data_IF_039530175526
#
_entry.id   IF_039530175526
#
_cell.length_a   1.000
_cell.length_b   1.000
_cell.length_c   1.000
_cell.angle_alpha   90.00
_cell.angle_beta   90.00
_cell.angle_gamma   90.00
#
_symmetry.space_group_name_H-M   'P 1'
#
loop_
_entity.id
_entity.type
_entity.pdbx_description
1 polymer ?
#
# COMPACT_ATOMS: atom_id res chain seq x y z
N UNK A 1 7.71 -3.94 10.38
CA UNK A 1 7.62 -5.30 9.73
C UNK A 1 6.03 -4.96 10.41
N UNK A 2 4.43 -5.31 9.55
CA UNK A 2 3.12 -5.00 10.19
C UNK A 2 2.97 -6.89 10.60
N UNK A 3 1.45 -7.43 10.62
CA UNK A 3 1.26 -8.69 10.58
C UNK A 3 1.29 -9.59 9.23
N UNK A 4 0.87 -8.13 7.93
CA UNK A 4 1.07 -9.25 6.72
C UNK A 4 2.20 -9.40 5.65
N UNK A 5 3.52 -8.79 6.74
CA UNK A 5 4.78 -8.97 6.66
C UNK A 5 5.14 -10.07 6.96
N UNK A 6 4.84 -10.69 8.09
CA UNK A 6 5.26 -11.25 9.13
C UNK A 6 4.88 -12.85 8.80
N UNK A 7 3.62 -12.90 7.90
CA UNK A 7 2.39 -13.70 7.29
C UNK A 7 3.57 -14.84 6.69
N UNK A 8 4.91 -14.25 5.54
CA UNK A 8 5.08 -14.75 4.61
C UNK A 8 4.40 -14.76 3.70
N UNK A 9 4.83 -15.40 2.95
CA UNK A 9 4.19 -15.31 1.16
C UNK A 9 2.84 -16.17 1.30
N UNK A 10 1.65 -15.15 0.56
CA UNK A 10 0.31 -15.95 0.22
C UNK A 10 0.40 -17.32 -0.31
N UNK A 11 -0.29 -18.48 0.31
CA UNK A 11 -0.62 -19.45 -1.04
C UNK A 11 -1.45 -18.93 -2.23
N UNK A 12 -2.16 -17.93 -2.06
CA UNK A 12 -2.49 -17.11 -3.20
C UNK A 12 -3.14 -15.73 -3.42
N UNK A 13 -2.76 -15.18 -4.08
CA UNK A 13 -2.70 -13.43 -4.21
C UNK A 13 -3.15 -13.13 -5.23
N UNK A 14 -4.43 -12.58 -5.67
CA UNK A 14 -5.56 -12.78 -6.64
C UNK A 14 -5.17 -13.38 -7.68
N UNK A 15 -4.69 -13.29 -8.80
CA UNK A 15 -4.75 -14.60 -10.09
C UNK A 15 -3.17 -15.25 -9.77
N UNK A 16 -2.42 -15.51 -8.78
CA UNK A 16 -0.91 -15.87 -8.31
C UNK A 16 -1.63 -17.09 -7.57
N UNK A 17 -1.45 -18.41 -7.86
CA UNK A 17 -1.42 -19.71 -6.88
C UNK A 17 -0.29 -19.85 -7.02
N UNK A 18 0.32 -20.64 -5.35
CA UNK A 18 1.80 -21.32 -4.98
C UNK A 18 1.21 -22.31 -4.20
N UNK A 19 0.84 -23.88 -5.35
CA UNK A 19 0.02 -24.92 -4.88
C UNK A 19 1.83 -25.32 -4.04
N UNK A 20 2.74 -25.32 -4.34
CA UNK A 20 3.70 -25.78 -4.05
C UNK A 20 4.52 -24.92 -2.39
N UNK A 21 3.89 -24.37 -2.39
CA UNK A 21 4.09 -23.38 -1.18
C UNK A 21 4.52 -23.75 0.13
N UNK A 22 3.88 -24.98 0.68
CA UNK A 22 3.91 -25.84 2.00
C UNK A 22 4.96 -27.07 1.79
N UNK A 23 5.54 -26.79 0.23
CA UNK A 23 6.49 -28.40 0.34
C UNK A 23 7.48 -27.97 0.26
N UNK A 24 8.78 -28.75 1.41
CA UNK A 24 9.85 -29.03 1.08
C UNK A 24 10.93 -28.87 -0.10
N UNK A 25 12.17 -27.85 -0.39
CA UNK A 25 12.68 -28.34 -1.48
C UNK A 25 13.01 -29.67 -2.00
N UNK A 26 13.58 -30.56 -0.63
CA UNK A 26 14.03 -32.17 -0.34
C UNK A 26 12.91 -32.76 -1.69
N UNK A 27 12.05 -32.92 -0.89
CA UNK A 27 10.69 -33.43 -1.22
C UNK A 27 10.34 -32.98 -3.02
N UNK A 28 10.48 -31.58 -3.45
CA UNK A 28 10.31 -31.49 -4.61
C UNK A 28 11.24 -31.99 -5.44
N UNK A 29 12.29 -31.72 -4.65
CA UNK A 29 13.68 -31.97 -5.54
C UNK A 29 13.68 -34.00 -5.79
N UNK A 30 13.10 -35.25 -4.65
CA UNK A 30 13.34 -36.38 -4.88
C UNK A 30 12.00 -36.67 -6.18
N UNK A 31 11.09 -35.71 -6.18
CA UNK A 31 9.71 -35.74 -7.14
C UNK A 31 10.30 -35.69 -8.49
N UNK A 32 11.05 -34.44 -8.95
CA UNK A 32 11.69 -34.61 -10.00
C UNK A 32 12.56 -35.64 -10.13
N UNK A 33 13.85 -36.25 -9.81
CA UNK A 33 14.10 -37.10 -9.69
C UNK A 33 13.39 -38.67 -10.21
N UNK A 34 12.64 -38.70 -9.12
CA UNK A 34 11.52 -39.79 -9.37
C UNK A 34 11.24 -40.01 -10.75
N UNK A 35 10.82 -38.67 -11.35
CA UNK A 35 9.95 -38.42 -12.85
C UNK A 35 11.39 -38.27 -13.73
N UNK A 36 12.13 -38.41 -13.66
CA UNK A 36 13.30 -38.28 -14.35
C UNK A 36 13.64 -37.27 -15.22
N UNK A 37 13.31 -35.84 -14.58
CA UNK A 37 12.82 -34.73 -14.85
C UNK A 37 14.38 -34.47 -14.49
N UNK A 38 15.73 -33.74 -15.63
CA UNK A 38 16.23 -32.75 -15.42
C UNK A 38 16.22 -31.18 -14.84
N UNK A 39 16.56 -30.53 -13.94
CA UNK A 39 16.23 -29.50 -13.28
C UNK A 39 17.00 -28.51 -13.57
N UNK A 40 16.53 -27.58 -14.37
CA UNK A 40 17.41 -26.38 -14.92
C UNK A 40 18.28 -25.17 -13.51
N UNK A 41 19.26 -24.86 -13.65
CA UNK A 41 19.90 -24.08 -12.67
C UNK A 41 20.10 -22.95 -13.02
N UNK A 42 19.39 -22.00 -12.35
CA UNK A 42 18.70 -20.88 -12.63
C UNK A 42 20.29 -19.79 -12.06
N UNK A 43 20.94 -19.03 -12.50
CA UNK A 43 22.31 -18.94 -12.07
C UNK A 43 21.77 -17.73 -10.69
N UNK A 44 21.10 -16.44 -10.93
CA UNK A 44 20.08 -15.87 -9.99
C UNK A 44 19.95 -16.59 -8.70
N UNK A 45 20.02 -17.83 -8.55
CA UNK A 45 19.64 -18.47 -7.12
C UNK A 45 20.63 -18.04 -6.54
N UNK A 46 22.20 -18.20 -6.69
CA UNK A 46 23.24 -17.91 -6.03
C UNK A 46 23.93 -16.88 -6.14
N UNK A 47 23.38 -15.67 -6.29
CA UNK A 47 23.89 -14.62 -6.93
C UNK A 47 23.81 -13.76 -5.64
N UNK A 48 24.81 -13.03 -5.01
CA UNK A 48 24.61 -12.03 -3.70
C UNK A 48 24.63 -11.08 -4.26
N UNK A 49 24.28 -10.48 -5.49
CA UNK A 49 23.38 -9.09 -5.54
C UNK A 49 22.31 -8.70 -5.77
N UNK A 50 21.73 -10.08 -5.63
CA UNK A 50 20.01 -10.37 -4.64
C UNK A 50 19.89 -10.43 -3.41
N UNK A 51 19.12 -9.47 -2.98
CA UNK A 51 18.79 -9.23 -0.95
C UNK A 51 18.26 -10.32 -0.88
N UNK A 52 17.42 -11.76 -1.89
CA UNK A 52 17.37 -13.24 -1.63
C UNK A 52 17.92 -14.32 -1.14
N UNK A 53 19.44 -14.27 -2.31
CA UNK A 53 20.31 -15.13 -2.10
C UNK A 53 21.25 -14.68 -1.01
N UNK A 54 21.56 -13.34 -0.83
CA UNK A 54 22.50 -13.03 0.53
C UNK A 54 21.27 -13.70 1.64
N UNK A 55 20.46 -13.40 1.75
CA UNK A 55 19.67 -13.58 2.88
C UNK A 55 19.36 -15.43 3.16
N UNK A 56 19.24 -15.75 2.19
CA UNK A 56 19.04 -17.16 2.12
C UNK A 56 20.58 -17.80 2.71
N UNK A 57 21.51 -17.74 2.05
CA UNK A 57 23.30 -18.00 3.20
C UNK A 57 23.11 -17.39 4.32
N UNK A 58 22.92 -16.42 4.69
CA UNK A 58 22.98 -16.16 6.00
C UNK A 58 22.20 -16.52 7.02
N UNK A 59 20.93 -17.09 6.15
CA UNK A 59 19.64 -18.09 7.23
C UNK A 59 20.49 -19.56 7.44
N UNK A 60 21.30 -19.88 6.14
CA UNK A 60 21.62 -21.00 6.21
C UNK A 60 23.15 -21.32 7.55
N UNK A 61 23.69 -20.45 7.94
CA UNK A 61 24.51 -20.31 8.87
C UNK A 61 23.95 -20.17 10.46
N UNK A 62 22.79 -19.73 10.53
CA UNK A 62 22.49 -19.69 11.24
C UNK A 62 21.04 -21.18 12.37
N UNK A 63 21.72 -21.55 13.31
CA UNK A 63 21.88 -22.81 14.33
C UNK A 63 20.73 -22.28 14.81
N UNK A 64 20.14 -20.78 15.68
CA UNK A 64 19.20 -20.93 16.41
C UNK A 64 17.81 -20.72 16.42
N UNK A 65 17.75 -20.78 15.10
CA UNK A 65 16.50 -19.95 13.99
C UNK A 65 16.16 -21.92 13.46
N UNK A 66 14.97 -22.41 13.81
CA UNK A 66 14.02 -23.65 13.35
C UNK A 66 13.41 -22.95 12.55
N UNK A 67 13.93 -23.42 10.99
CA UNK A 67 12.56 -23.02 9.79
C UNK A 67 11.31 -23.77 9.71
N UNK A 68 11.15 -25.05 10.22
CA UNK A 68 10.11 -25.51 10.36
C UNK A 68 9.47 -24.46 11.26
N UNK A 69 10.12 -23.99 12.75
CA UNK A 69 9.09 -23.20 13.69
C UNK A 69 9.07 -21.82 12.91
N UNK A 70 9.83 -21.35 12.41
CA UNK A 70 9.32 -20.16 11.57
C UNK A 70 8.40 -19.92 10.92
N UNK A 71 7.89 -21.14 9.56
CA UNK A 71 7.22 -21.67 8.81
C UNK A 71 6.00 -21.70 9.59
N UNK A 72 5.56 -22.73 10.26
CA UNK A 72 4.27 -22.43 11.03
C UNK A 72 4.13 -21.39 11.99
N UNK A 73 4.78 -20.48 12.41
CA UNK A 73 4.44 -19.59 12.96
C UNK A 73 4.06 -18.58 11.95
N UNK A 74 4.50 -18.05 10.37
CA UNK A 74 4.39 -17.38 9.53
C UNK A 74 2.61 -17.83 9.18
N UNK A 75 2.09 -18.83 9.59
CA UNK A 75 0.85 -20.01 8.67
C UNK A 75 0.25 -19.52 9.80
N UNK A 76 0.34 -19.71 10.60
CA UNK A 76 -0.53 -18.93 12.08
C UNK A 76 -0.65 -17.65 11.99
N UNK A 77 0.22 -16.80 11.31
CA UNK A 77 0.20 -15.03 11.49
C UNK A 77 -0.47 -14.94 9.89
N UNK A 78 -0.71 -16.24 9.04
CA UNK A 78 -0.88 -15.85 7.96
C UNK A 78 -2.72 -15.90 8.30
N UNK A 79 -3.29 -17.37 8.84
CA UNK A 79 -4.54 -17.40 9.26
C UNK A 79 -5.06 -15.95 9.92
N UNK A 80 -4.49 -15.46 11.12
CA UNK A 80 -4.88 -14.32 11.77
C UNK A 80 -5.32 -13.16 11.00
N UNK A 81 -4.20 -12.92 10.14
CA UNK A 81 -4.55 -11.86 8.94
C UNK A 81 -5.50 -11.95 7.60
N UNK A 82 -6.17 -13.39 7.46
CA UNK A 82 -7.08 -13.75 7.04
C UNK A 82 -8.50 -13.67 7.62
N UNK A 83 -8.34 -13.71 8.60
CA UNK A 83 -9.69 -13.74 10.12
C UNK A 83 -10.19 -12.18 10.23
N UNK A 84 -8.73 -11.44 10.45
CA UNK A 84 -9.00 -9.82 10.31
C UNK A 84 -9.50 -9.56 9.32
N UNK A 85 -9.00 -9.70 7.73
CA UNK A 85 -9.30 -9.41 6.81
C UNK A 85 -10.95 -9.44 6.67
N UNK A 86 -11.31 -10.29 6.86
CA UNK A 86 -13.08 -10.89 6.69
C UNK A 86 -13.58 -10.23 8.05
N UNK A 87 -13.22 -10.44 9.23
CA UNK A 87 -14.06 -9.52 10.12
C UNK A 87 -14.33 -7.75 9.52
N UNK A 88 -13.06 -7.09 8.98
CA UNK A 88 -13.37 -6.04 8.49
C UNK A 88 -13.71 -5.85 7.36
N UNK A 89 -14.09 -6.44 6.22
CA UNK A 89 -14.86 -6.84 5.21
C UNK A 89 -16.80 -6.88 6.06
N UNK A 90 -16.89 -7.63 6.79
CA UNK A 90 -17.92 -7.62 7.56
C UNK A 90 -18.53 -6.31 8.22
N UNK A 91 -17.12 -5.62 8.88
CA UNK A 91 -17.52 -4.53 9.47
C UNK A 91 -17.91 -3.07 8.42
N UNK A 92 -17.09 -3.37 7.70
CA UNK A 92 -17.45 -2.56 6.50
C UNK A 92 -18.67 -2.85 5.78
N UNK A 93 -19.54 -3.68 5.65
CA UNK A 93 -20.51 -4.02 5.51
C UNK A 93 -21.70 -3.60 6.61
N UNK A 94 -21.35 -3.53 7.86
CA UNK A 94 -22.38 -2.99 8.80
C UNK A 94 -22.54 -1.73 9.18
N UNK A 95 -20.70 -1.11 9.06
CA UNK A 95 -21.06 0.33 9.74
C UNK A 95 -20.80 1.06 8.44
N UNK A 96 -20.49 0.90 7.14
CA UNK A 96 -20.05 1.83 6.38
C UNK A 96 -21.29 2.75 5.78
N UNK A 97 -21.33 3.99 5.39
CA UNK A 97 -22.91 4.11 4.74
C UNK A 97 -21.81 4.86 3.86
N UNK A 98 -21.89 4.58 2.05
CA UNK A 98 -21.89 5.27 1.59
C UNK A 98 -22.50 6.05 0.49
N UNK A 99 -22.20 7.26 0.28
CA UNK A 99 -23.36 8.36 -0.09
C UNK A 99 -22.30 9.57 -0.77
N UNK A 100 -22.96 9.38 -2.47
CA UNK A 100 -22.23 10.50 -3.18
C UNK A 100 -20.80 10.75 -3.06
N UNK A 101 -20.20 9.61 -3.32
CA UNK A 101 -18.50 9.72 -2.95
C UNK A 101 -18.04 9.39 -1.95
N UNK A 102 -18.92 9.61 -0.97
CA UNK A 102 -18.16 10.04 0.81
C UNK A 102 -18.29 8.43 1.36
N UNK A 103 -17.40 8.26 2.17
CA UNK A 103 -17.96 7.33 3.50
C UNK A 103 -17.95 7.79 4.50
N UNK A 104 -19.39 7.18 4.81
CA UNK A 104 -19.51 7.56 6.86
C UNK A 104 -18.97 6.66 7.32
N UNK A 105 -18.65 6.36 8.54
CA UNK A 105 -18.17 4.78 9.49
C UNK A 105 -18.08 4.86 10.95
N UNK A 106 -18.50 4.79 11.97
CA UNK A 106 -18.74 5.23 12.95
C UNK A 106 -17.24 3.64 13.76
N UNK A 107 -16.00 3.59 14.05
CA UNK A 107 -15.00 3.16 14.26
C UNK A 107 -14.12 3.43 15.99
N UNK A 108 -14.89 4.51 16.98
CA UNK A 108 -14.42 4.86 17.92
C UNK A 108 -14.27 3.80 19.22
N UNK A 109 -15.27 2.84 19.25
CA UNK A 109 -15.31 1.43 19.74
C UNK A 109 -14.83 0.16 18.99
N UNK A 110 -13.90 0.29 17.72
CA UNK A 110 -12.99 -0.60 17.54
C UNK A 110 -11.90 -1.06 18.18
N UNK A 111 -11.28 -1.91 18.16
CA UNK A 111 -9.86 -2.13 18.47
C UNK A 111 -8.93 -1.52 17.59
N UNK A 112 -7.63 -1.01 17.56
CA UNK A 112 -6.67 -0.44 17.25
C UNK A 112 -6.60 -0.85 15.74
N UNK A 113 -6.29 -2.67 15.50
CA UNK A 113 -5.70 -2.41 14.24
C UNK A 113 -7.40 -3.17 13.61
N UNK A 114 -8.68 -3.21 13.87
CA UNK A 114 -9.75 -3.44 12.96
C UNK A 114 -10.24 -1.94 12.74
N UNK A 115 -10.06 -1.12 13.79
CA UNK A 115 -9.67 0.48 13.55
C UNK A 115 -9.19 0.77 12.56
N UNK A 116 -8.00 0.61 12.37
CA UNK A 116 -6.63 0.71 11.50
C UNK A 116 -7.38 0.39 10.44
N UNK A 117 -7.63 -0.60 10.00
CA UNK A 117 -7.91 -1.79 8.65
C UNK A 117 -9.34 -1.33 8.26
N UNK A 118 -10.33 -0.59 9.05
CA UNK A 118 -11.26 -0.11 8.87
C UNK A 118 -11.01 1.48 8.03
N UNK A 119 -10.06 1.91 8.44
CA UNK A 119 -10.11 3.72 7.93
C UNK A 119 -9.46 3.15 6.79
N UNK A 120 -7.96 2.24 6.40
CA UNK A 120 -7.21 1.97 5.14
C UNK A 120 -8.72 1.25 4.12
N UNK A 121 -9.52 0.84 4.82
CA UNK A 121 -10.48 0.02 3.61
C UNK A 121 -11.49 1.47 2.91
N UNK A 122 -11.69 2.33 4.28
CA UNK A 122 -12.79 3.93 3.71
C UNK A 122 -11.81 4.49 3.01
N UNK A 123 -10.52 4.56 3.09
CA UNK A 123 -9.40 5.52 1.78
C UNK A 123 -9.47 4.98 0.70
N UNK A 124 -9.11 3.48 0.39
CA UNK A 124 -8.82 2.81 -0.79
C UNK A 124 -10.63 3.11 -1.80
N UNK A 125 -11.74 2.89 -0.49
CA UNK A 125 -13.03 2.93 -1.00
C UNK A 125 -12.90 4.32 -1.90
N UNK A 126 -12.41 5.66 -1.67
CA UNK A 126 -12.39 6.92 -1.88
C UNK A 126 -11.41 7.38 -2.80
N UNK A 127 -9.93 6.72 -3.19
CA UNK A 127 -8.98 6.86 -3.90
C UNK A 127 -8.06 5.34 -3.66
N UNK A 128 -8.46 4.49 -5.23
CA UNK A 128 -8.08 3.31 -4.78
C UNK A 128 -6.88 2.98 -5.13
N UNK A 129 -5.92 4.34 -6.08
CA UNK A 129 -4.37 4.64 -5.80
C UNK A 129 -3.83 4.81 -4.53
N UNK A 130 -4.57 5.07 -3.65
CA UNK A 130 -3.99 5.80 -2.14
C UNK A 130 -3.31 4.62 -2.00
N UNK A 131 -1.87 4.72 -1.53
CA UNK A 131 -1.05 3.79 -1.18
C UNK A 131 -0.57 4.52 0.59
N UNK A 132 -1.12 5.03 1.40
CA UNK A 132 -0.69 5.66 2.52
C UNK A 132 0.50 4.53 3.18
N UNK A 133 1.58 5.56 3.33
CA UNK A 133 2.49 4.59 4.24
C UNK A 133 1.77 4.06 5.49
N UNK A 134 1.72 3.34 6.43
CA UNK A 134 1.41 2.77 7.93
C UNK A 134 1.54 4.33 9.17
N UNK A 135 2.70 4.67 9.05
CA UNK A 135 2.43 5.98 9.79
C UNK A 135 1.96 7.06 9.47
N UNK A 136 1.51 7.45 7.88
CA UNK A 136 0.77 8.13 7.82
C UNK A 136 -0.65 8.08 8.41
N UNK A 137 -1.13 6.66 7.89
CA UNK A 137 -2.54 6.06 8.54
C UNK A 137 -2.53 6.55 9.98
N UNK A 138 -1.26 6.21 10.68
CA UNK A 138 -1.33 6.18 12.26
C UNK A 138 -1.67 7.85 12.65
N UNK A 139 -1.27 8.55 12.19
CA UNK A 139 -1.57 10.09 12.62
C UNK A 139 -2.92 10.51 11.93
N UNK A 140 -3.12 10.30 10.71
CA UNK A 140 -4.59 10.13 10.59
C UNK A 140 -5.86 9.67 11.80
N UNK A 141 -5.55 8.52 12.08
CA UNK A 141 -6.23 7.84 13.75
C UNK A 141 -6.48 8.93 14.72
N UNK A 142 -4.94 9.00 14.70
CA UNK A 142 -5.00 9.57 16.20
C UNK A 142 -5.53 10.94 16.08
N UNK A 143 -5.56 11.87 14.48
CA UNK A 143 -6.50 13.52 14.74
C UNK A 143 -7.92 12.63 14.10
N UNK A 144 -8.41 11.71 14.36
CA UNK A 144 -9.80 11.34 13.83
C UNK A 144 -10.46 10.64 15.48
N UNK A 145 -9.48 10.54 16.09
CA UNK A 145 -10.02 9.96 17.71
C UNK A 145 -9.77 11.45 18.67
N UNK A 146 -9.53 12.44 17.85
CA UNK A 146 -9.44 13.67 18.81
C UNK A 146 -10.22 14.55 18.07
N UNK A 147 -11.00 14.55 17.12
CA UNK A 147 -12.26 15.14 16.63
C UNK A 147 -11.73 16.19 15.00
N UNK A 148 -10.23 16.16 15.15
CA UNK A 148 -9.41 16.80 14.12
C UNK A 148 -9.92 16.45 12.67
N UNK A 149 -9.93 17.37 11.46
CA UNK A 149 -9.33 16.55 10.37
C UNK A 149 -8.47 16.87 9.91
N UNK A 150 -8.15 16.02 8.59
CA UNK A 150 -6.89 16.23 7.90
C UNK A 150 -6.91 16.01 6.37
N UNK A 151 -5.56 15.40 5.85
CA UNK A 151 -6.09 15.23 4.39
C UNK A 151 -4.77 13.94 4.00
N UNK A 152 -5.36 13.11 3.48
CA UNK A 152 -4.30 11.89 3.66
C UNK A 152 -4.62 11.17 2.06
N UNK A 153 -3.59 11.43 1.11
CA UNK A 153 -3.64 10.93 -0.34
C UNK A 153 -4.47 10.80 -1.21
N UNK A 154 -4.97 12.09 -1.12
CA UNK A 154 -5.82 13.02 -1.98
C UNK A 154 -7.34 12.56 -1.26
N UNK A 155 -7.00 11.86 -0.01
CA UNK A 155 -8.70 11.59 0.59
C UNK A 155 -8.84 12.79 1.82
N UNK A 156 -9.93 13.99 1.91
CA UNK A 156 -9.83 14.16 3.27
C UNK A 156 -10.93 13.65 4.17
N UNK A 157 -10.12 13.76 5.14
CA UNK A 157 -11.06 13.04 6.95
C UNK A 157 -11.20 14.16 7.38
N UNK A 158 -12.65 13.61 8.52
CA UNK A 158 -12.79 14.74 9.45
C UNK A 158 -14.20 14.01 9.96
N UNK A 159 -14.76 14.60 11.35
CA UNK A 159 -15.31 14.14 12.37
C UNK A 159 -17.02 14.96 11.83
N UNK A 160 -18.16 13.85 11.44
CA UNK A 160 -19.09 14.54 11.61
C UNK A 160 -20.02 14.50 12.55
N UNK A 161 -21.04 15.39 12.86
CA UNK A 161 -22.12 14.93 13.92
C UNK A 161 -22.13 14.60 14.61
N UNK A 162 -22.25 13.79 15.13
CA UNK A 162 -22.43 12.44 15.89
C UNK A 162 -21.78 11.99 16.13
N UNK A 163 -20.03 12.60 15.90
CA UNK A 163 -18.91 11.00 16.13
C UNK A 163 -18.97 10.48 14.74
N UNK A 164 -19.14 10.10 13.88
CA UNK A 164 -18.87 9.50 12.72
C UNK A 164 -17.75 9.83 11.79
N UNK A 165 -16.69 9.46 11.48
CA UNK A 165 -15.52 9.55 10.92
C UNK A 165 -16.14 9.42 9.46
N UNK A 166 -15.98 10.88 8.75
CA UNK A 166 -16.19 10.77 7.30
C UNK A 166 -14.90 11.02 6.68
N UNK A 167 -14.87 10.28 5.18
CA UNK A 167 -13.67 10.78 4.16
C UNK A 167 -14.77 10.80 2.92
N UNK A 168 -13.66 11.67 2.38
CA UNK A 168 -13.99 12.05 0.59
C UNK A 168 -13.36 12.61 0.13
N UNK A 169 -13.06 12.93 -1.70
CA UNK A 169 -12.13 13.49 -2.12
C UNK A 169 -11.57 14.55 -1.76
N UNK A 170 -10.75 14.81 -1.38
CA UNK A 170 -9.72 16.38 -1.15
C UNK A 170 -10.44 17.39 -2.25
N UNK A 171 -10.81 18.78 -2.09
CA UNK A 171 -11.11 19.38 -3.26
C UNK A 171 -9.77 19.81 -3.81
N UNK A 172 -9.80 19.89 -5.09
CA UNK A 172 -9.08 20.00 -6.23
C UNK A 172 -7.92 21.00 -5.69
N UNK A 173 -6.49 21.05 -6.06
CA UNK A 173 -5.55 21.66 -5.44
C UNK A 173 -5.73 22.99 -6.18
N UNK A 174 -5.47 24.25 -5.35
CA UNK A 174 -5.78 25.67 -6.74
C UNK A 174 -4.38 25.28 -7.14
N UNK A 175 -4.65 25.63 -8.12
CA UNK A 175 -3.46 25.42 -8.97
C UNK A 175 -2.63 27.33 -9.04
N UNK A 176 -1.45 27.27 -8.77
CA UNK A 176 -1.01 28.61 -8.56
C UNK A 176 -1.21 28.99 -10.03
N UNK A 177 -1.87 29.89 -10.07
CA UNK A 177 -2.47 30.83 -11.15
C UNK A 177 -0.41 31.36 -11.26
N UNK A 178 0.40 31.29 -12.21
CA UNK A 178 1.15 31.91 -12.41
C UNK A 178 1.04 33.47 -12.21
N UNK A 179 1.57 34.33 -11.82
CA UNK A 179 1.87 35.81 -11.26
C UNK A 179 1.20 36.30 -12.60
N UNK A 180 1.17 37.77 -12.76
CA UNK A 180 1.19 38.25 -13.89
C UNK A 180 2.70 38.67 -14.12
N UNK A 181 2.55 38.29 -15.95
CA UNK A 181 3.89 38.71 -16.06
C UNK A 181 3.78 40.04 -16.71
N UNK A 182 4.80 40.55 -16.24
CA UNK A 182 4.42 42.16 -16.36
C UNK A 182 4.18 42.30 -17.86
N UNK A 183 3.63 43.39 -18.25
CA UNK A 183 2.63 44.07 -19.81
C UNK A 183 4.14 44.62 -20.30
N UNK A 184 4.16 43.81 -21.79
CA UNK A 184 5.04 44.54 -22.55
C UNK A 184 4.59 45.42 -23.12
N UNK A 185 5.68 46.62 -23.01
CA UNK A 185 5.19 47.83 -23.59
C UNK A 185 5.05 47.89 -25.24
N UNK A 186 4.55 48.55 -26.17
CA UNK A 186 4.18 49.03 -27.40
C UNK A 186 5.48 49.05 -27.80
N UNK A 187 6.02 48.47 -28.79
CA UNK A 187 6.45 48.60 -29.86
C UNK A 187 6.91 50.38 -30.50
N UNK A 188 7.33 51.31 -30.30
CA UNK A 188 7.68 52.12 -30.99
C UNK A 188 8.43 51.61 -32.54
N UNK A 189 7.05 52.59 -33.43
CA UNK A 189 8.14 52.94 -34.97
C UNK A 189 9.30 53.68 -35.12
N UNK A 190 10.50 53.09 -35.92
CA UNK A 190 11.67 53.66 -35.87
C UNK A 190 10.92 54.58 -37.49
N UNK A 191 11.66 55.68 -37.87
CA UNK A 191 11.53 55.96 -39.32
C UNK A 191 12.68 55.78 -40.19
N UNK A 192 11.75 55.63 -41.15
CA UNK A 192 12.60 55.03 -42.46
C UNK A 192 13.02 56.36 -42.55
N UNK A 193 14.77 56.08 -43.13
CA UNK A 193 15.54 57.91 -43.83
C UNK A 193 16.44 57.02 -44.72
N UNK A 194 16.06 57.42 -45.80
CA UNK A 194 17.47 57.82 -46.63
C UNK A 194 17.75 57.03 -47.18
N UNK A 195 17.61 56.87 -48.09
CA UNK A 195 18.53 55.87 -49.85
C UNK A 195 20.12 56.81 -50.02
N UNK A 196 20.97 56.55 -50.09
CA UNK A 196 21.92 57.13 -50.89
C UNK A 196 22.89 55.58 -50.85
N UNK A 197 22.73 55.69 -52.73
CA UNK A 197 23.81 54.90 -53.51
C UNK A 197 23.92 55.52 -54.06
N UNK A 198 25.27 55.97 -54.57
CA UNK A 198 26.03 56.70 -55.79
C UNK A 198 26.03 55.90 -56.68
#
# INVERSE_FOLDING_TARGET
>A
AGLRGLSGIRARQGRVARPLLGWRRAELAAIVAGCGVVPVADPSNGDDRFDRARVRKVLAEVDWLDAGAASRSAGALAQAEEAIGWMVDRLAGERCRFDDGQVRVRADDLPAELRRRLVEHCLGRIDPAAAPRGADVGRALDRLASGASGTLGGVRYDVAAGGEWRFRPAPPRRAHRPSDLPSTPPLVPLPLTGIGLS
#
